data_IF_821720130743
#
_entry.id   IF_821720130743
#
_cell.length_a   1.000
_cell.length_b   1.000
_cell.length_c   1.000
_cell.angle_alpha   90.00
_cell.angle_beta   90.00
_cell.angle_gamma   90.00
#
_symmetry.space_group_name_H-M   'P 1'
#
loop_
_entity.id
_entity.type
_entity.pdbx_description
1 polymer ?
#
# COMPACT_ATOMS: atom_id res chain seq x y z
N UNK A 1 -5.54 19.06 20.50
CA UNK A 1 -6.48 17.44 20.39
C UNK A 1 -7.86 17.77 19.59
N UNK A 2 -8.56 17.41 18.92
CA UNK A 2 -9.69 17.98 18.51
C UNK A 2 -10.58 17.10 18.53
N UNK A 3 -12.06 17.33 18.71
CA UNK A 3 -13.73 16.80 18.93
C UNK A 3 -13.91 15.44 18.37
N UNK A 4 -12.97 14.74 17.31
CA UNK A 4 -13.14 13.69 16.62
C UNK A 4 -13.38 12.36 17.80
N UNK A 5 -14.21 12.01 17.69
CA UNK A 5 -14.78 10.95 18.59
C UNK A 5 -15.02 9.65 17.70
N UNK A 6 -14.79 8.42 18.19
CA UNK A 6 -15.03 7.21 17.78
C UNK A 6 -15.44 6.33 18.94
N UNK A 7 -16.32 5.23 18.29
CA UNK A 7 -16.96 4.22 19.07
C UNK A 7 -15.60 2.97 19.64
N UNK A 8 -15.05 2.87 19.02
CA UNK A 8 -14.10 1.47 18.76
C UNK A 8 -12.62 2.27 18.82
N UNK A 9 -11.55 1.60 19.56
CA UNK A 9 -10.24 2.60 20.24
C UNK A 9 -9.37 2.31 18.97
N UNK A 10 -9.30 1.61 18.08
CA UNK A 10 -8.57 1.40 17.00
C UNK A 10 -8.86 2.17 16.26
N UNK A 11 -9.97 2.86 15.99
CA UNK A 11 -10.32 4.21 14.76
C UNK A 11 -9.60 5.10 15.64
N UNK A 12 -9.67 5.57 16.69
CA UNK A 12 -9.21 6.86 17.56
C UNK A 12 -7.32 6.59 17.35
N UNK A 13 -7.17 5.73 17.83
CA UNK A 13 -5.69 5.56 17.63
C UNK A 13 -5.28 5.60 16.20
N UNK A 14 -5.78 5.15 15.13
CA UNK A 14 -5.72 5.85 13.83
C UNK A 14 -5.71 7.01 13.42
N UNK A 15 -7.32 7.81 14.28
CA UNK A 15 -6.89 9.10 13.94
C UNK A 15 -5.70 9.88 14.75
N UNK A 16 -5.57 9.34 15.80
CA UNK A 16 -4.37 9.95 16.44
C UNK A 16 -3.32 10.20 15.74
N UNK A 17 -2.64 9.17 14.78
CA UNK A 17 -1.50 9.22 14.15
C UNK A 17 -1.93 10.47 12.86
N UNK A 18 -2.91 10.90 12.63
CA UNK A 18 -2.77 11.90 11.90
C UNK A 18 -2.06 13.33 12.12
N UNK A 19 -2.38 13.52 13.39
CA UNK A 19 -1.98 14.45 14.86
C UNK A 19 -0.53 14.42 14.79
N UNK A 20 -0.03 13.01 14.90
CA UNK A 20 1.69 12.74 14.66
C UNK A 20 2.40 12.95 13.64
N UNK A 21 1.73 12.10 12.46
CA UNK A 21 2.21 11.82 10.99
C UNK A 21 2.56 10.46 11.09
N UNK A 22 2.67 9.50 12.25
CA UNK A 22 3.07 8.59 12.23
C UNK A 22 2.28 7.59 11.11
N UNK A 23 3.00 6.91 10.27
CA UNK A 23 2.37 5.52 9.04
C UNK A 23 2.79 4.15 9.40
N UNK A 24 2.78 3.10 10.33
CA UNK A 24 3.55 2.17 10.98
C UNK A 24 3.04 1.37 9.41
N UNK A 25 2.30 1.47 8.82
CA UNK A 25 1.97 0.43 7.90
C UNK A 25 2.38 0.99 6.18
N UNK A 26 3.45 0.22 5.96
CA UNK A 26 4.74 0.43 4.74
C UNK A 26 4.25 -0.51 3.04
N UNK A 27 3.78 -0.09 2.37
CA UNK A 27 3.75 -0.95 1.17
C UNK A 27 5.28 -1.72 0.66
N UNK A 28 4.93 -2.98 1.01
CA UNK A 28 6.62 -3.92 0.21
C UNK A 28 7.08 -3.48 -1.28
N UNK A 29 5.77 -3.04 -2.15
CA UNK A 29 5.82 -2.47 -3.60
C UNK A 29 6.95 -1.12 -3.72
N UNK A 30 6.26 -0.67 -2.66
CA UNK A 30 6.27 1.05 -2.94
C UNK A 30 6.92 2.05 -2.39
N UNK A 31 6.78 3.06 -2.37
CA UNK A 31 7.07 4.61 -0.77
C UNK A 31 5.58 4.89 -0.35
N UNK A 32 4.67 4.19 -0.45
CA UNK A 32 3.44 4.27 0.19
C UNK A 32 2.98 3.83 1.52
N UNK A 33 2.70 4.78 2.69
CA UNK A 33 2.56 4.55 3.84
C UNK A 33 1.09 4.92 4.07
N UNK A 34 0.84 3.69 5.66
CA UNK A 34 -0.75 4.47 5.73
C UNK A 34 -0.33 4.05 7.47
N UNK A 35 -1.68 5.07 8.08
CA UNK A 35 -1.82 4.80 9.73
C UNK A 35 -2.88 3.81 9.94
N UNK A 36 -3.43 3.20 8.86
CA UNK A 36 -4.31 2.14 9.16
C UNK A 36 -4.13 0.81 8.09
N UNK A 37 -4.29 -0.09 8.90
CA UNK A 37 -4.04 -1.23 7.70
C UNK A 37 -5.04 -1.69 6.27
N UNK A 38 -6.25 -0.97 6.51
CA UNK A 38 -7.61 -1.43 5.55
C UNK A 38 -6.96 -0.53 4.61
N UNK A 39 -6.58 0.88 4.91
CA UNK A 39 -6.03 1.17 3.99
C UNK A 39 -5.09 1.28 2.91
N UNK A 40 -3.78 0.44 3.71
CA UNK A 40 -2.94 0.09 3.14
C UNK A 40 -3.38 -1.64 1.86
N UNK A 41 -4.17 -2.03 2.76
CA UNK A 41 -4.86 -3.18 1.58
C UNK A 41 -5.92 -2.71 0.55
N UNK A 42 -6.05 -1.21 0.72
CA UNK A 42 -6.85 -1.03 -0.33
C UNK A 42 -5.85 -0.18 -1.28
N UNK A 43 -4.70 0.06 -1.16
CA UNK A 43 -3.98 0.50 -1.59
C UNK A 43 -3.42 -0.72 -2.76
N UNK A 44 -3.05 -1.82 -1.88
CA UNK A 44 -2.27 -3.17 -2.48
C UNK A 44 -2.93 -3.74 -3.49
N UNK A 45 -4.57 -3.83 -3.49
CA UNK A 45 -5.42 -3.96 -4.31
C UNK A 45 -6.02 -3.56 -5.67
N UNK A 46 -5.68 -2.16 -5.68
CA UNK A 46 -5.84 -1.18 -6.89
C UNK A 46 -4.47 -0.91 -7.15
N UNK A 47 -3.35 -0.44 -6.55
CA UNK A 47 -1.78 0.09 -7.19
C UNK A 47 -1.29 -1.09 -7.62
N UNK A 48 -1.22 -2.48 -6.84
CA UNK A 48 -0.11 -3.44 -7.49
C UNK A 48 -1.38 -5.06 -7.90
N UNK A 49 -2.05 -5.15 -7.21
CA UNK A 49 -3.01 -6.34 -7.49
C UNK A 49 -4.67 -5.93 -8.23
N UNK A 50 -4.17 -5.28 -8.78
CA UNK A 50 -5.47 -4.48 -10.22
C UNK A 50 -5.56 -6.30 -11.07
N UNK A 51 -6.82 -5.90 -11.89
CA UNK A 51 -7.34 -7.21 -12.35
C UNK A 51 -6.25 -7.85 -13.01
N UNK A 52 -6.11 -8.96 -12.79
CA UNK A 52 -4.87 -10.09 -13.33
C UNK A 52 -4.48 -10.07 -14.59
N UNK A 53 -3.47 -8.47 -15.12
CA UNK A 53 -3.22 -8.56 -16.29
C UNK A 53 -2.13 -10.27 -16.15
N UNK A 54 -2.03 -11.16 -16.72
CA UNK A 54 -2.07 -12.47 -17.24
C UNK A 54 -0.04 -12.17 -17.32
N UNK A 55 0.60 -11.87 -16.07
CA UNK A 55 2.14 -12.13 -15.73
C UNK A 55 2.45 -12.80 -17.18
N UNK A 56 2.54 -12.95 -18.31
CA UNK A 56 3.10 -13.82 -19.36
C UNK A 56 4.32 -13.69 -18.43
N UNK A 57 4.89 -14.47 -17.79
CA UNK A 57 6.91 -14.84 -17.17
C UNK A 57 7.49 -14.49 -18.49
N UNK A 58 8.85 -14.01 -17.97
CA UNK A 58 9.79 -13.09 -19.16
C UNK A 58 9.93 -14.74 -20.02
N UNK A 59 9.38 -14.17 -21.28
CA UNK A 59 9.95 -15.48 -22.25
C UNK A 59 10.61 -14.76 -23.62
N UNK A 60 11.82 -14.84 -23.45
CA UNK A 60 13.01 -14.71 -25.05
C UNK A 60 13.42 -12.83 -24.82
N UNK A 61 14.40 -12.40 -24.48
CA UNK A 61 15.52 -10.76 -24.77
C UNK A 61 15.93 -11.95 -25.75
N UNK A 62 15.65 -11.28 -27.47
CA UNK A 62 16.80 -11.73 -28.43
C UNK A 62 18.13 -11.45 -27.65
N UNK A 63 19.25 -12.25 -27.36
CA UNK A 63 20.47 -12.12 -27.54
C UNK A 63 20.88 -11.57 -28.64
N UNK A 64 21.35 -10.52 -29.04
CA UNK A 64 22.25 -10.09 -30.11
C UNK A 64 23.57 -10.51 -30.10
N UNK A 65 23.54 -11.62 -30.39
CA UNK A 65 25.11 -12.48 -30.65
C UNK A 65 25.00 -12.85 -32.43
N UNK A 66 25.72 -12.17 -32.98
CA UNK A 66 26.29 -11.96 -34.64
C UNK A 66 26.75 -10.29 -34.10
N UNK A 67 28.33 -10.69 -34.66
CA UNK A 67 28.92 -11.25 -35.28
C UNK A 67 29.77 -10.18 -36.11
#
# INVERSE_FOLDING_TARGET
MCPYKASRKDLLEGHVRTHTGDKPFSCPHCSYQSADRSNLRRHRLKCHEGPARTQERHSAWPQWHLG
#
